data_IF_080172361955
#
_entry.id   IF_080172361955
#
_cell.length_a   1.000
_cell.length_b   1.000
_cell.length_c   1.000
_cell.angle_alpha   90.00
_cell.angle_beta   90.00
_cell.angle_gamma   90.00
#
_symmetry.space_group_name_H-M   'P 1'
#
loop_
_entity.id
_entity.type
_entity.pdbx_description
1 polymer ?
#
# COMPACT_ATOMS: atom_id res chain seq x y z
N UNK A 1 32.35 -12.94 -2.37
CA UNK A 1 31.28 -13.10 -2.75
C UNK A 1 30.22 -11.72 -2.80
N UNK A 2 29.63 -11.60 -3.10
CA UNK A 2 28.43 -10.39 -2.95
C UNK A 2 27.32 -10.81 -2.83
N UNK A 3 27.12 -10.69 -1.52
CA UNK A 3 25.63 -11.84 -1.20
C UNK A 3 24.28 -10.58 -1.61
N UNK A 4 23.95 -11.02 -3.09
CA UNK A 4 22.87 -10.17 -3.49
C UNK A 4 21.09 -10.24 -2.16
N UNK A 5 20.99 -10.36 -1.39
CA UNK A 5 20.05 -10.16 -0.94
C UNK A 5 18.68 -9.70 -1.49
N UNK A 6 17.50 -10.87 -2.41
CA UNK A 6 16.36 -10.38 -2.73
C UNK A 6 15.15 -10.15 -1.34
N UNK A 7 15.31 -8.36 -1.66
CA UNK A 7 13.54 -8.66 -0.33
C UNK A 7 12.80 -8.51 -1.43
N UNK A 8 12.04 -9.77 -0.82
CA UNK A 8 10.96 -10.52 -1.21
C UNK A 8 9.88 -9.42 -0.93
N UNK A 9 8.82 -9.43 -2.00
CA UNK A 9 7.65 -8.80 -1.75
C UNK A 9 6.59 -9.43 -1.00
N UNK A 10 5.54 -8.28 -0.47
CA UNK A 10 4.60 -8.49 0.15
C UNK A 10 3.47 -9.16 -0.76
N UNK A 11 3.17 -10.34 -0.40
CA UNK A 11 1.99 -10.41 -1.76
C UNK A 11 0.23 -10.45 -1.15
N UNK A 12 -0.57 -10.23 -2.10
CA UNK A 12 -2.15 -9.94 -0.98
C UNK A 12 -2.59 -11.16 -1.26
N UNK A 13 -3.08 -11.80 -0.24
CA UNK A 13 -4.09 -13.07 -0.15
C UNK A 13 -5.50 -12.82 -0.23
N UNK A 14 -5.88 -11.72 0.56
CA UNK A 14 -7.28 -11.44 0.32
C UNK A 14 -7.51 -9.68 0.35
N UNK A 15 -8.77 -9.71 -0.22
CA UNK A 15 -9.12 -7.96 -0.14
C UNK A 15 -10.98 -8.09 0.09
N UNK A 16 -11.19 -7.28 1.38
CA UNK A 16 -12.78 -6.74 1.41
C UNK A 16 -12.79 -5.69 1.27
N UNK A 17 -13.52 -5.16 0.51
CA UNK A 17 -13.79 -3.84 0.43
C UNK A 17 -12.98 -3.00 -0.64
N UNK A 18 -12.61 -1.96 0.01
CA UNK A 18 -11.48 -0.82 -1.14
C UNK A 18 -10.30 -0.50 -0.54
N UNK A 19 -9.31 -1.52 -1.14
CA UNK A 19 -7.96 -1.15 -0.55
C UNK A 19 -7.20 -0.36 -1.79
N UNK A 20 -6.20 0.68 -1.33
CA UNK A 20 -5.49 1.63 -2.30
C UNK A 20 -4.18 1.17 -1.61
N UNK A 21 -3.18 1.05 -2.96
CA UNK A 21 -1.86 0.77 -2.69
C UNK A 21 -1.61 2.18 -3.57
N UNK A 22 -0.07 3.17 -3.16
CA UNK A 22 0.26 4.07 -3.79
C UNK A 22 1.79 3.89 -3.11
N UNK A 23 2.49 4.05 -4.16
CA UNK A 23 3.92 3.86 -5.01
C UNK A 23 4.96 4.90 -4.62
N UNK A 24 6.30 5.11 -4.76
CA UNK A 24 6.95 5.63 -4.08
C UNK A 24 6.87 7.24 -5.07
N UNK A 25 6.11 6.48 -6.46
CA UNK A 25 5.95 8.31 -7.28
C UNK A 25 4.86 8.97 -6.88
N UNK A 26 3.72 8.06 -5.68
CA UNK A 26 2.77 8.94 -5.74
C UNK A 26 1.30 8.30 -6.41
N UNK A 27 1.64 7.32 -7.46
CA UNK A 27 1.07 6.62 -8.16
C UNK A 27 -0.41 6.06 -7.46
N UNK A 28 -1.49 5.95 -7.12
CA UNK A 28 -2.57 5.36 -6.79
C UNK A 28 -2.85 4.35 -7.27
N UNK A 29 -3.50 3.20 -7.00
CA UNK A 29 -3.92 1.99 -7.47
C UNK A 29 -5.07 1.23 -6.48
N UNK A 30 -6.14 0.68 -7.29
CA UNK A 30 -6.58 -0.42 -6.56
C UNK A 30 -5.83 -1.54 -6.08
N UNK A 31 -6.19 -2.35 -4.85
CA UNK A 31 -4.99 -3.40 -4.63
C UNK A 31 -6.35 -4.61 -4.83
N UNK A 32 -5.81 -5.75 -5.32
CA UNK A 32 -6.65 -7.07 -5.92
C UNK A 32 -5.77 -8.04 -5.74
N UNK A 33 -6.26 -9.34 -4.98
CA UNK A 33 -5.88 -10.93 -4.97
C UNK A 33 -4.71 -10.98 -5.99
N UNK A 34 -3.61 -11.46 -5.34
CA UNK A 34 -2.31 -11.66 -5.77
C UNK A 34 -1.67 -10.52 -6.21
N UNK A 35 -1.75 -9.51 -5.77
CA UNK A 35 -0.88 -8.10 -6.03
C UNK A 35 0.42 -8.18 -5.45
N UNK A 36 1.59 -7.98 -5.89
CA UNK A 36 2.84 -7.24 -5.10
C UNK A 36 3.18 -5.90 -4.63
N UNK A 37 3.38 -5.91 -3.36
CA UNK A 37 3.58 -5.09 -2.28
C UNK A 37 4.65 -4.46 -2.30
N UNK A 38 5.34 -3.55 -2.67
CA UNK A 38 6.57 -3.43 -2.51
C UNK A 38 7.45 -2.40 -1.70
N UNK A 39 8.42 -1.83 -1.60
CA UNK A 39 9.02 -1.33 -0.48
C UNK A 39 8.69 -0.13 -0.75
N UNK A 40 8.68 0.77 0.06
CA UNK A 40 8.03 2.41 -0.22
C UNK A 40 6.81 2.90 -0.40
N UNK A 41 6.75 1.59 -0.57
CA UNK A 41 4.62 1.70 -0.99
C UNK A 41 4.16 1.91 0.27
N UNK A 42 2.68 2.72 0.30
CA UNK A 42 2.41 3.07 1.63
C UNK A 42 0.68 2.24 0.51
N UNK A 43 -0.03 1.26 1.89
CA UNK A 43 -1.20 1.02 1.86
C UNK A 43 -2.50 1.58 2.80
N UNK A 44 -3.48 1.91 2.10
CA UNK A 44 -4.71 2.67 2.40
C UNK A 44 -6.13 2.01 2.39
N UNK A 45 -6.40 1.09 3.90
CA UNK A 45 -7.27 0.07 4.10
C UNK A 45 -8.88 1.56 4.39
N UNK A 46 -9.71 2.00 3.61
CA UNK A 46 -10.77 2.45 3.69
C UNK A 46 -11.95 1.88 4.71
N UNK A 47 -12.96 2.80 4.97
CA UNK A 47 -14.44 1.91 5.64
C UNK A 47 -14.36 0.87 4.98
N UNK A 48 -15.30 -0.02 6.29
CA UNK A 48 -15.62 -1.49 6.09
C UNK A 48 -14.57 -2.50 5.03
N UNK A 49 -13.59 -2.09 5.21
CA UNK A 49 -12.51 -2.51 4.31
C UNK A 49 -11.44 -3.19 4.75
N UNK A 50 -10.68 -4.75 4.12
CA UNK A 50 -9.62 -5.42 5.18
C UNK A 50 -8.52 -5.65 4.21
N UNK A 51 -7.05 -5.85 4.23
CA UNK A 51 -6.47 -6.53 3.32
C UNK A 51 -5.75 -8.13 4.38
N UNK A 52 -5.90 -8.74 3.32
CA UNK A 52 -4.86 -9.77 4.39
C UNK A 52 -3.84 -10.13 3.65
N UNK A 53 -2.33 -9.75 4.17
CA UNK A 53 -1.04 -9.58 3.08
C UNK A 53 -0.10 -11.17 3.94
N UNK A 54 0.05 -12.10 2.83
CA UNK A 54 1.59 -12.50 3.13
C UNK A 54 3.25 -11.86 2.68
N UNK A 55 3.60 -11.97 4.15
CA UNK A 55 5.29 -11.03 4.34
C UNK A 55 6.15 -11.71 5.41
N UNK A 56 7.38 -12.21 4.22
CA UNK A 56 8.29 -13.01 4.55
C UNK A 56 7.72 -14.11 5.49
N UNK A 57 6.88 -15.24 4.84
CA UNK A 57 6.31 -16.28 5.32
C UNK A 57 5.37 -16.08 6.75
N UNK A 58 4.73 -14.91 6.97
CA UNK A 58 4.04 -14.73 7.97
C UNK A 58 2.56 -13.96 7.32
N UNK A 59 1.27 -14.37 7.96
CA UNK A 59 0.31 -13.28 7.63
C UNK A 59 -0.09 -12.24 8.33
N UNK A 60 -0.07 -10.96 8.25
CA UNK A 60 -0.14 -9.93 8.74
C UNK A 60 -2.08 -8.97 8.14
N UNK A 61 -2.63 -8.68 8.53
CA UNK A 61 -3.60 -8.41 8.15
C UNK A 61 -3.98 -6.81 8.95
N UNK A 62 -4.35 -5.63 7.59
CA UNK A 62 -4.13 -4.86 7.74
C UNK A 62 -6.07 -4.00 7.93
N UNK A 63 -6.56 -3.64 9.11
CA UNK A 63 -7.86 -3.58 9.39
C UNK A 63 -8.50 -2.03 8.41
N UNK A 64 -9.67 -2.05 8.54
CA UNK A 64 -10.63 -0.52 7.71
C UNK A 64 -9.99 0.14 8.92
N UNK A 65 -10.04 1.64 7.78
CA UNK A 65 -9.17 3.52 8.52
C UNK A 65 -7.51 3.11 9.21
N UNK A 66 -6.92 2.32 8.56
CA UNK A 66 -5.86 1.87 8.69
C UNK A 66 -4.76 2.50 7.32
N UNK A 67 -3.48 3.37 7.68
CA UNK A 67 -2.87 3.36 6.89
C UNK A 67 -1.54 2.61 7.65
N UNK A 68 -0.75 1.57 5.97
CA UNK A 68 0.53 0.67 6.30
C UNK A 68 1.49 0.82 5.68
N UNK A 69 2.98 1.38 6.29
CA UNK A 69 4.00 1.62 5.03
C UNK A 69 4.77 0.10 5.21
N UNK A 70 5.42 -0.33 3.79
CA UNK A 70 6.53 -1.45 3.54
C UNK A 70 7.57 -0.84 3.90
N UNK A 71 8.27 -0.68 4.89
CA UNK A 71 9.43 -0.49 5.28
C UNK A 71 10.69 -1.84 5.41
N UNK A 72 11.74 -1.26 5.37
CA UNK A 72 12.65 -2.33 6.00
C UNK A 72 13.72 -2.92 7.21
N UNK A 73 13.93 -3.76 7.94
CA UNK A 73 14.52 -3.92 8.94
C UNK A 73 15.50 -4.71 8.44
N UNK A 74 16.97 -3.92 8.86
CA UNK A 74 17.82 -4.61 8.74
C UNK A 74 18.69 -5.29 9.93
N UNK A 75 18.73 -6.72 9.71
CA UNK A 75 19.06 -7.44 10.80
C UNK A 75 20.43 -7.93 10.79
N UNK A 76 21.76 -7.46 10.71
CA UNK A 76 23.44 -8.06 10.36
C UNK A 76 23.38 -8.42 8.67
N UNK A 77 22.49 -9.37 8.74
CA UNK A 77 23.09 -10.46 7.68
C UNK A 77 22.01 -10.55 6.56
N UNK A 78 20.07 -10.02 6.99
CA UNK A 78 19.49 -10.15 6.80
C UNK A 78 18.62 -9.19 6.64
N UNK A 79 17.86 -8.48 5.53
CA UNK A 79 17.13 -7.25 4.85
C UNK A 79 15.34 -8.26 4.72
N UNK A 80 14.78 -7.83 5.27
CA UNK A 80 13.59 -8.38 5.46
C UNK A 80 12.53 -7.16 5.11
N UNK A 81 11.24 -7.10 4.97
CA UNK A 81 10.06 -6.27 4.35
C UNK A 81 9.74 -6.08 5.90
N UNK A 82 9.34 -4.72 6.21
CA UNK A 82 8.72 -4.88 7.65
C UNK A 82 6.57 -4.26 7.27
N UNK A 83 6.31 -4.55 8.08
CA UNK A 83 4.88 -3.81 7.82
C UNK A 83 4.40 -3.09 9.05
N UNK A 84 4.85 -1.69 9.03
CA UNK A 84 3.96 -0.43 10.19
C UNK A 84 2.58 -0.32 9.74
N UNK A 85 1.94 -0.57 10.80
CA UNK A 85 0.35 0.03 10.78
C UNK A 85 0.22 0.91 11.64
N UNK A 86 -0.85 1.93 11.02
CA UNK A 86 -1.20 3.01 11.89
C UNK A 86 -3.06 3.31 11.70
N UNK A 87 -3.13 2.87 12.51
CA UNK A 87 -4.88 3.05 12.93
C UNK A 87 -5.29 4.64 12.81
N UNK A 88 -6.23 4.82 12.08
CA UNK A 88 -7.08 6.57 11.72
C UNK A 88 -8.05 6.61 12.33
N UNK A 89 -8.07 7.41 13.03
CA UNK A 89 -9.12 7.50 14.37
C UNK A 89 -10.78 7.97 14.03
N UNK A 90 -10.54 8.61 12.72
CA UNK A 90 -11.87 8.72 11.79
C UNK A 90 -12.13 7.59 10.82
N UNK A 91 -13.20 7.88 9.77
CA UNK A 91 -13.22 7.18 8.27
C UNK A 91 -12.82 7.93 7.16
N UNK A 92 -11.90 6.62 6.80
CA UNK A 92 -11.47 7.05 5.26
C UNK A 92 -12.30 6.83 4.63
N UNK A 93 -12.65 7.67 3.61
CA UNK A 93 -13.42 7.17 2.25
C UNK A 93 -12.56 7.57 0.83
N UNK A 94 -12.64 6.99 0.30
CA UNK A 94 -12.11 7.42 -1.16
C UNK A 94 -12.71 6.95 -2.28
N UNK A 95 -13.04 7.90 -3.12
CA UNK A 95 -13.91 8.06 -4.98
C UNK A 95 -12.85 6.98 -5.85
N UNK A 96 -13.18 5.84 -5.81
CA UNK A 96 -12.31 5.13 -6.74
C UNK A 96 -11.79 5.42 -8.05
N UNK A 97 -13.25 6.26 -8.64
CA UNK A 97 -13.53 6.37 -9.68
C UNK A 97 -12.52 7.23 -10.65
N UNK A 98 -11.90 8.28 -9.67
CA UNK A 98 -10.85 8.96 -9.99
C UNK A 98 -9.32 8.41 -10.03
N UNK A 99 -9.17 7.48 -9.52
CA UNK A 99 -8.05 6.94 -10.00
C UNK A 99 -6.75 6.83 -11.34
N UNK A 100 -7.99 6.42 -12.27
CA UNK A 100 -7.59 6.46 -13.73
C UNK A 100 -7.62 7.78 -14.40
N UNK A 101 -8.33 8.55 -13.72
CA UNK A 101 -8.35 9.79 -14.41
C UNK A 101 -7.66 11.11 -14.33
N UNK A 102 -6.27 10.37 -14.10
CA UNK A 102 -4.86 10.94 -13.74
C UNK A 102 -4.62 12.31 -15.09
N UNK A 103 -5.18 13.09 -15.32
CA UNK A 103 -5.20 14.36 -15.93
C UNK A 103 -5.70 15.50 -15.79
N UNK A 104 -4.45 15.54 -14.49
CA UNK A 104 -4.34 17.32 -13.97
C UNK A 104 -3.74 18.13 -15.09
N UNK A 105 -4.32 18.57 -16.46
CA UNK A 105 -4.12 19.38 -17.01
C UNK A 105 -4.33 21.25 -16.81
N UNK A 106 -3.65 21.64 -17.55
CA UNK A 106 -3.87 23.23 -17.19
C UNK A 106 -5.25 23.56 -16.69
N UNK A 107 -6.22 23.09 -17.69
CA UNK A 107 -7.53 23.64 -16.98
C UNK A 107 -7.85 23.46 -15.95
N UNK A 108 -7.39 22.06 -15.10
CA UNK A 108 -7.71 22.20 -14.16
C UNK A 108 -6.66 23.24 -12.88
N UNK A 109 -5.65 23.26 -12.97
CA UNK A 109 -4.92 23.88 -12.08
C UNK A 109 -5.32 25.89 -12.55
N UNK A 110 -6.14 26.22 -13.78
CA UNK A 110 -6.34 27.69 -14.21
C UNK A 110 -7.93 27.76 -12.94
N UNK A 111 -8.79 26.60 -13.14
CA UNK A 111 -9.78 26.76 -12.31
C UNK A 111 -9.69 26.71 -10.45
N UNK A 112 -8.66 26.54 -10.10
CA UNK A 112 -7.78 26.94 -9.03
C UNK A 112 -7.64 28.49 -7.94
N UNK A 113 -7.37 29.30 -9.64
CA UNK A 113 -6.71 30.83 -8.92
C UNK A 113 -7.61 31.93 -9.17
#
# INVERSE_FOLDING_TARGET
MDLQVVVQPASVSEVVGDVIAVDAKGNARQVTVGDSLMKGEILITVNHSSVTLFINGQVAVVEQNCVACFGYTVLEHDTSMDLIQFPVAGDINADLTQLNEANFDADNIAAIQ
#
